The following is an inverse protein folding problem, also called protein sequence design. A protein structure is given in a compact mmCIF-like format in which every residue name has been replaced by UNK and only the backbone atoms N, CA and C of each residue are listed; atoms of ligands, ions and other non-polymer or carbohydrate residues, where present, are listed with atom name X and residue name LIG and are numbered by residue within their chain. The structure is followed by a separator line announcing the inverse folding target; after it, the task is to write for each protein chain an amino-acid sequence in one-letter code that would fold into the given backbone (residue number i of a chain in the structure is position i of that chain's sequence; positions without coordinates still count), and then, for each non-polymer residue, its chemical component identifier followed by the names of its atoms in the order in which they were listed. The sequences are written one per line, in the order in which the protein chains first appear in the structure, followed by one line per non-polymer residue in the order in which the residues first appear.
data_IF_119923076235
#
_entry.id   IF_119923076235
#
_cell.length_a   1.000
_cell.length_b   1.000
_cell.length_c   1.000
_cell.angle_alpha   90.00
_cell.angle_beta   90.00
_cell.angle_gamma   90.00
#
_symmetry.space_group_name_H-M   'P 1'
#
loop_
_entity.id
_entity.type
_entity.pdbx_description
1 polymer ?
#
# COMPACT_ATOMS: atom_id res chain seq x y z
N UNK A 1 32.00 -3.80 -2.33
CA UNK A 1 31.22 -3.59 -3.64
C UNK A 1 29.99 -3.27 -3.58
N UNK A 2 29.47 -2.08 -3.66
CA UNK A 2 28.09 -1.34 -3.35
C UNK A 2 27.09 -2.14 -4.24
N UNK A 3 26.41 -2.49 -3.53
CA UNK A 3 25.71 -3.21 -4.95
C UNK A 3 24.94 -1.74 -5.84
N UNK A 4 24.91 -0.91 -6.43
CA UNK A 4 24.40 -0.67 -7.17
C UNK A 4 22.99 -1.07 -7.92
N UNK A 5 22.07 -0.75 -6.82
CA UNK A 5 20.79 -1.22 -6.98
C UNK A 5 20.63 -1.46 -8.43
N UNK A 6 20.05 -2.42 -9.07
CA UNK A 6 20.01 -2.07 -11.02
C UNK A 6 19.38 -0.79 -11.08
N UNK A 7 19.84 -0.09 -11.86
CA UNK A 7 19.24 1.60 -11.77
C UNK A 7 18.22 1.23 -12.88
N UNK A 8 18.27 0.44 -13.77
CA UNK A 8 17.83 0.17 -15.20
C UNK A 8 16.33 -0.35 -14.97
N UNK A 9 16.18 -1.54 -13.71
CA UNK A 9 15.77 -2.27 -13.41
C UNK A 9 14.75 -1.71 -12.76
N UNK A 10 14.99 -0.37 -11.47
CA UNK A 10 13.87 0.61 -10.93
C UNK A 10 12.90 1.45 -11.81
N UNK A 11 14.10 1.77 -12.59
CA UNK A 11 13.24 2.94 -13.57
C UNK A 11 12.38 2.14 -14.53
N UNK A 12 12.53 0.80 -15.22
CA UNK A 12 11.66 -0.07 -15.44
C UNK A 12 10.48 -0.23 -15.04
N UNK A 13 10.77 -0.33 -13.89
CA UNK A 13 9.32 -0.66 -12.79
C UNK A 13 8.53 0.84 -12.85
N UNK A 14 9.67 1.56 -12.45
CA UNK A 14 8.63 2.88 -12.19
C UNK A 14 8.00 3.71 -13.33
N UNK A 15 8.35 3.06 -14.61
CA UNK A 15 7.26 2.94 -16.39
C UNK A 15 6.06 2.18 -16.49
N UNK A 16 6.29 1.19 -15.67
CA UNK A 16 5.23 -0.13 -15.65
C UNK A 16 4.35 0.07 -14.29
N UNK A 17 4.54 1.50 -13.39
CA UNK A 17 3.66 1.27 -12.36
C UNK A 17 2.46 1.86 -12.50
N UNK A 18 2.09 2.28 -13.74
CA UNK A 18 0.69 2.69 -14.57
C UNK A 18 -0.21 1.82 -15.34
N UNK A 19 0.11 -0.21 -14.63
CA UNK A 19 -0.28 -1.01 -15.27
C UNK A 19 0.18 -1.78 -16.71
N UNK A 20 0.12 -0.86 -17.58
CA UNK A 20 -0.27 -0.78 -19.11
C UNK A 20 1.24 -1.72 -19.76
N UNK A 21 0.81 -2.98 -20.07
CA UNK A 21 2.07 -3.74 -21.21
C UNK A 21 2.75 -2.68 -22.04
N UNK A 22 4.00 -3.10 -22.17
CA UNK A 22 5.42 -2.44 -23.19
C UNK A 22 5.89 -3.28 -23.15
N UNK A 23 6.37 -3.65 -24.20
CA UNK A 23 8.10 -4.38 -24.75
C UNK A 23 9.29 -3.40 -24.70
N UNK A 24 9.92 -4.01 -24.78
CA UNK A 24 11.46 -3.30 -24.03
C UNK A 24 11.97 -2.33 -25.17
N UNK A 25 10.97 -1.97 -26.28
CA UNK A 25 11.27 -0.70 -27.07
C UNK A 25 10.81 0.43 -26.41
N UNK A 26 9.00 -0.07 -26.33
CA UNK A 26 8.38 1.30 -25.42
C UNK A 26 9.01 1.50 -24.31
N UNK A 27 9.37 0.31 -23.45
CA UNK A 27 10.01 0.77 -22.62
C UNK A 27 11.52 1.70 -22.62
N UNK A 28 12.15 1.61 -22.92
CA UNK A 28 13.24 2.65 -23.62
C UNK A 28 13.18 3.69 -24.24
N UNK A 29 11.76 3.84 -24.75
CA UNK A 29 11.30 5.44 -25.62
C UNK A 29 10.83 6.25 -24.52
N UNK A 30 9.97 5.45 -23.47
CA UNK A 30 9.47 5.78 -22.54
C UNK A 30 10.18 6.44 -21.42
N UNK A 31 11.42 5.49 -20.88
CA UNK A 31 12.04 6.27 -19.95
C UNK A 31 13.24 6.98 -20.62
N UNK A 32 13.54 7.27 -21.88
CA UNK A 32 14.56 8.19 -22.48
C UNK A 32 13.58 9.45 -22.57
N UNK A 33 12.42 9.50 -22.56
CA UNK A 33 11.90 10.22 -22.81
C UNK A 33 11.63 11.01 -21.38
N UNK A 34 11.68 10.48 -20.06
CA UNK A 34 11.57 10.93 -18.83
C UNK A 34 13.02 11.12 -18.78
N UNK A 35 13.86 10.76 -18.94
CA UNK A 35 15.50 11.04 -18.49
C UNK A 35 15.62 9.96 -17.91
N UNK A 36 14.73 8.78 -17.62
CA UNK A 36 15.52 7.66 -16.44
C UNK A 36 16.13 6.76 -16.77
N UNK A 37 16.14 6.77 -17.91
CA UNK A 37 17.13 6.08 -19.10
C UNK A 37 18.66 6.47 -19.61
N UNK A 38 19.59 6.43 -19.63
CA UNK A 38 20.73 6.70 -20.40
C UNK A 38 20.54 6.21 -22.00
N UNK A 39 21.18 7.60 -23.21
CA UNK A 39 21.16 7.92 -24.17
C UNK A 39 21.96 5.66 -24.79
N UNK A 40 22.80 5.57 -23.94
CA UNK A 40 23.79 4.19 -24.61
C UNK A 40 22.38 3.05 -23.93
N UNK A 41 21.49 3.03 -23.34
CA UNK A 41 20.54 1.62 -23.11
C UNK A 41 19.93 1.53 -24.22
N UNK A 42 19.92 0.48 -24.31
CA UNK A 42 19.44 -0.50 -25.62
C UNK A 42 18.04 -1.30 -25.40
N UNK A 43 17.20 -2.05 -26.15
CA UNK A 43 16.42 -2.44 -25.50
C UNK A 43 16.07 -3.70 -25.27
N UNK A 44 17.64 -4.29 -25.78
CA UNK A 44 17.84 -5.64 -25.49
C UNK A 44 18.64 -5.97 -23.77
N UNK A 45 19.16 -4.57 -23.70
CA UNK A 45 19.59 -4.64 -21.98
C UNK A 45 18.36 -4.53 -21.74
N UNK A 46 17.23 -3.70 -21.41
CA UNK A 46 15.82 -3.56 -21.15
C UNK A 46 15.32 -5.15 -20.38
N UNK A 47 15.18 -5.76 -21.96
CA UNK A 47 14.71 -7.54 -22.01
C UNK A 47 15.53 -8.29 -20.68
N UNK A 48 16.67 -8.30 -21.32
CA UNK A 48 17.68 -8.64 -20.31
C UNK A 48 17.65 -8.83 -18.54
N UNK A 49 17.64 -7.48 -18.39
CA UNK A 49 17.55 -6.80 -17.13
C UNK A 49 15.61 -7.24 -16.44
N UNK A 50 14.64 -7.38 -16.93
CA UNK A 50 13.74 -7.78 -16.40
C UNK A 50 13.42 -9.21 -17.10
N UNK A 51 13.64 -10.14 -17.12
CA UNK A 51 13.97 -11.34 -17.44
C UNK A 51 14.42 -12.23 -16.57
N UNK A 52 16.04 -11.85 -16.34
CA UNK A 52 16.35 -11.95 -15.03
C UNK A 52 16.07 -11.74 -13.52
N UNK A 53 15.23 -10.59 -13.69
CA UNK A 53 14.39 -10.27 -12.50
C UNK A 53 13.30 -11.29 -12.37
N UNK A 54 12.39 -11.89 -13.24
CA UNK A 54 11.47 -12.78 -13.06
C UNK A 54 11.41 -13.56 -13.04
N UNK A 55 12.80 -14.12 -13.48
CA UNK A 55 13.56 -15.95 -13.05
C UNK A 55 14.43 -15.99 -11.99
N UNK A 56 14.76 -14.46 -11.03
CA UNK A 56 15.18 -14.95 -9.87
C UNK A 56 14.27 -14.67 -8.93
N UNK A 57 13.32 -13.92 -8.60
CA UNK A 57 11.93 -14.08 -8.01
C UNK A 57 11.72 -15.22 -7.98
N UNK A 58 11.11 -16.09 -9.16
CA UNK A 58 10.87 -17.13 -9.24
C UNK A 58 10.83 -18.24 -8.41
N UNK A 59 12.76 -18.33 -8.76
CA UNK A 59 13.50 -18.90 -8.20
C UNK A 59 13.90 -18.78 -6.85
N UNK A 60 13.21 -17.92 -6.13
CA UNK A 60 13.05 -17.05 -5.26
C UNK A 60 11.65 -17.61 -4.11
N UNK A 61 11.08 -18.65 -4.71
CA UNK A 61 9.72 -18.69 -4.49
C UNK A 61 8.39 -17.39 -4.39
N UNK A 62 9.19 -16.33 -4.58
CA UNK A 62 8.32 -14.80 -4.89
C UNK A 62 7.74 -14.65 -5.96
N UNK A 63 6.68 -13.48 -5.64
CA UNK A 63 5.86 -13.42 -7.31
C UNK A 63 6.36 -12.40 -7.40
N UNK A 64 7.29 -12.47 -8.46
CA UNK A 64 7.75 -11.35 -9.25
C UNK A 64 6.85 -9.60 -9.83
N UNK A 65 7.50 -8.32 -9.08
CA UNK A 65 6.69 -7.27 -9.25
C UNK A 65 5.79 -7.14 -10.98
N UNK A 66 6.75 -7.94 -12.24
CA UNK A 66 6.52 -7.80 -13.21
C UNK A 66 6.42 -9.42 -13.59
N UNK A 67 5.27 -9.61 -14.85
CA UNK A 67 5.55 -10.36 -15.77
C UNK A 67 5.67 -10.24 -16.98
N UNK A 68 6.09 -11.36 -17.67
CA UNK A 68 5.84 -11.81 -19.35
C UNK A 68 5.32 -11.50 -19.84
N UNK A 69 4.15 -11.02 -21.06
CA UNK A 69 3.25 -11.86 -21.84
C UNK A 69 4.22 -12.72 -22.76
N UNK A 70 4.27 -14.16 -22.97
CA UNK A 70 4.78 -14.96 -23.84
C UNK A 70 4.65 -14.67 -25.25
N UNK A 71 3.57 -14.30 -25.86
CA UNK A 71 3.40 -13.75 -27.04
C UNK A 71 4.10 -12.53 -27.37
N UNK A 72 3.63 -11.60 -27.13
CA UNK A 72 3.96 -10.13 -27.37
C UNK A 72 5.00 -9.71 -26.82
N UNK A 73 6.10 -10.90 -25.72
CA UNK A 73 7.06 -10.23 -24.98
C UNK A 73 6.96 -9.02 -24.60
N UNK A 74 6.07 -8.21 -24.17
CA UNK A 74 5.05 -7.19 -23.45
C UNK A 74 5.61 -7.36 -21.79
N UNK A 75 5.77 -6.12 -21.08
CA UNK A 75 5.87 -6.23 -19.77
C UNK A 75 5.04 -6.07 -19.34
N UNK A 76 4.52 -6.15 -18.09
CA UNK A 76 3.41 -5.20 -17.34
C UNK A 76 3.64 -5.80 -15.80
N UNK A 77 2.99 -5.13 -15.20
CA UNK A 77 2.77 -5.41 -13.51
C UNK A 77 1.98 -6.26 -13.36
N UNK A 78 2.22 -7.39 -12.44
CA UNK A 78 1.87 -8.80 -11.90
C UNK A 78 0.97 -8.60 -10.97
N UNK A 79 0.06 -7.20 -11.10
CA UNK A 79 -1.22 -7.38 -10.68
C UNK A 79 -2.45 -6.94 -11.66
N UNK A 80 -3.85 -7.29 -11.14
CA UNK A 80 -4.89 -6.95 -11.60
C UNK A 80 -4.67 -5.97 -12.71
N UNK A 81 -5.37 -5.67 -14.20
CA UNK A 81 -4.78 -4.40 -14.82
C UNK A 81 -5.95 -3.62 -14.15
N UNK A 82 -5.63 -2.40 -13.31
CA UNK A 82 -6.59 -1.18 -13.96
C UNK A 82 -6.56 -0.03 -14.67
N UNK A 83 -8.02 -0.72 -15.15
CA UNK A 83 -8.36 0.14 -16.49
C UNK A 83 -9.29 1.08 -16.21
N UNK A 84 -9.30 1.87 -15.03
CA UNK A 84 -10.14 2.99 -14.63
C UNK A 84 -9.47 3.97 -14.65
N UNK A 85 -10.79 5.16 -15.30
CA UNK A 85 -10.03 6.20 -15.51
C UNK A 85 -8.82 6.77 -14.30
N UNK A 86 -7.46 7.32 -14.62
CA UNK A 86 -6.34 7.71 -13.84
C UNK A 86 -7.16 8.93 -12.80
N UNK A 87 -6.57 8.61 -11.20
CA UNK A 87 -7.04 9.44 -10.36
C UNK A 87 -6.28 9.67 -9.74
N UNK A 88 -5.83 10.90 -9.25
CA UNK A 88 -4.88 11.70 -8.26
C UNK A 88 -5.56 11.28 -6.68
N UNK A 89 -5.26 10.59 -5.97
CA UNK A 89 -5.48 10.12 -4.93
C UNK A 89 -5.15 11.33 -3.77
N UNK A 90 -5.66 11.64 -2.83
CA UNK A 90 -4.96 12.69 -2.04
C UNK A 90 -3.68 11.68 -1.01
N UNK A 91 -2.69 12.15 -0.59
CA UNK A 91 -1.80 11.62 -0.22
C UNK A 91 -2.19 11.40 1.21
N UNK A 92 -1.85 10.46 1.86
CA UNK A 92 -1.98 9.58 2.81
C UNK A 92 -1.40 10.48 4.10
N UNK A 93 -1.44 10.78 5.27
CA UNK A 93 -0.86 11.59 6.14
C UNK A 93 0.42 10.59 6.85
N UNK A 94 1.41 11.43 6.29
CA UNK A 94 2.92 10.44 6.86
C UNK A 94 3.19 10.91 8.42
N UNK A 95 3.10 9.92 8.86
CA UNK A 95 3.54 10.05 10.39
C UNK A 95 5.18 10.35 10.84
N UNK A 96 6.13 9.81 9.51
CA UNK A 96 7.41 9.05 9.87
C UNK A 96 7.85 10.26 8.72
N UNK A 97 8.69 10.78 9.60
CA UNK A 97 9.60 11.97 8.63
C UNK A 97 11.02 11.29 7.70
N UNK A 98 11.13 12.10 7.02
CA UNK A 98 12.40 11.43 6.35
C UNK A 98 13.31 10.99 6.92
N UNK A 99 14.16 12.00 7.85
CA UNK A 99 15.37 11.72 8.35
C UNK A 99 15.06 10.65 9.50
N UNK A 100 13.84 10.17 10.04
CA UNK A 100 13.80 8.99 11.14
C UNK A 100 13.50 8.06 10.49
N UNK A 101 13.15 8.01 9.26
CA UNK A 101 12.82 7.23 8.30
C UNK A 101 14.33 6.17 7.58
N UNK A 102 14.85 7.01 7.08
CA UNK A 102 16.72 6.39 6.97
C UNK A 102 17.48 6.59 8.02
N UNK A 103 17.18 6.68 9.21
CA UNK A 103 18.28 6.50 10.34
C UNK A 103 17.78 4.93 10.79
N UNK A 104 16.19 4.24 10.69
CA UNK A 104 15.69 3.33 11.25
C UNK A 104 16.04 2.47 10.30
N UNK A 105 16.22 2.75 8.64
CA UNK A 105 16.35 1.92 7.66
C UNK A 105 17.81 1.80 7.73
N UNK A 106 18.80 2.61 8.28
CA UNK A 106 19.96 1.93 7.72
C UNK A 106 20.37 1.30 9.53
N UNK A 107 19.69 1.45 10.74
CA UNK A 107 19.73 0.73 11.87
C UNK A 107 19.43 -0.37 11.40
N UNK A 108 18.26 -0.78 10.98
CA UNK A 108 17.27 -2.25 10.65
C UNK A 108 18.69 -2.67 9.95
N UNK A 109 19.18 -2.73 8.72
CA UNK A 109 20.24 -2.92 7.93
C UNK A 109 21.14 -3.66 8.60
N UNK A 110 21.86 -2.43 9.46
CA UNK A 110 23.57 -2.46 10.30
C UNK A 110 23.36 -3.84 11.06
N UNK A 111 22.44 -3.69 12.11
CA UNK A 111 21.73 -4.75 13.13
C UNK A 111 21.45 -5.93 12.83
N UNK A 112 20.74 -6.10 11.41
CA UNK A 112 20.37 -7.48 11.26
C UNK A 112 21.62 -7.93 10.43
N UNK A 113 23.09 -7.39 10.03
CA UNK A 113 24.32 -8.56 10.08
C UNK A 113 25.22 -8.50 11.48
N UNK A 114 25.61 -9.43 11.90
CA UNK A 114 26.50 -9.23 13.24
C UNK A 114 26.19 -10.35 14.27
N UNK A 115 26.86 -9.68 15.36
CA UNK A 115 26.96 -10.44 16.72
C UNK A 115 25.98 -9.94 17.55
N UNK A 116 25.48 -8.64 17.26
CA UNK A 116 24.71 -8.57 18.56
C UNK A 116 23.41 -8.03 18.22
N UNK A 117 22.84 -9.81 18.28
CA UNK A 117 21.27 -10.00 18.24
C UNK A 117 20.02 -8.90 18.86
N UNK A 118 20.43 -8.24 20.18
CA UNK A 118 20.00 -7.24 20.72
C UNK A 118 19.87 -6.43 19.84
N UNK A 119 20.47 -5.23 19.56
CA UNK A 119 20.82 -3.97 19.06
C UNK A 119 19.73 -4.21 17.87
N UNK A 120 19.30 -5.88 16.84
CA UNK A 120 18.44 -6.08 16.52
C UNK A 120 17.09 -6.36 16.53
N UNK A 121 16.66 -6.88 17.58
CA UNK A 121 15.36 -7.22 18.36
C UNK A 121 15.20 -5.89 18.34
N UNK A 122 15.72 -4.96 19.21
CA UNK A 122 15.38 -3.54 19.89
C UNK A 122 14.84 -2.57 18.35
N UNK A 123 16.50 -2.60 17.34
CA UNK A 123 15.70 -1.87 16.13
C UNK A 123 14.40 -2.16 15.35
N UNK A 124 14.28 -3.77 15.19
CA UNK A 124 12.86 -4.33 14.81
C UNK A 124 11.59 -3.56 15.55
N UNK A 125 11.66 -3.43 16.69
CA UNK A 125 10.74 -3.17 17.79
C UNK A 125 10.53 -1.84 17.55
N UNK A 126 11.09 -0.65 17.51
CA UNK A 126 11.44 0.33 16.86
C UNK A 126 10.52 0.64 15.40
N UNK A 127 10.94 -0.03 14.39
CA UNK A 127 10.30 0.18 13.40
C UNK A 127 8.80 -0.18 13.47
N UNK A 128 8.04 -1.07 14.48
CA UNK A 128 6.85 -2.06 14.58
C UNK A 128 6.56 -0.21 15.40
N UNK A 129 7.20 0.57 16.43
CA UNK A 129 6.61 1.31 17.19
C UNK A 129 6.17 2.94 16.27
N UNK A 130 7.13 2.93 14.72
CA UNK A 130 6.56 3.87 13.94
C UNK A 130 5.58 3.41 13.50
N UNK A 131 5.24 2.25 12.81
CA UNK A 131 3.62 1.80 12.24
C UNK A 131 2.61 1.62 13.00
N UNK A 132 3.18 2.34 14.53
CA UNK A 132 1.68 2.43 15.33
C UNK A 132 1.26 1.47 16.26
N UNK A 133 2.26 0.56 16.36
CA UNK A 133 2.73 -0.75 17.77
C UNK A 133 2.94 0.19 18.93
N UNK A 134 2.63 -0.37 20.32
CA UNK A 134 3.16 -0.13 21.61
C UNK A 134 3.92 -1.62 21.16
N UNK A 135 5.10 -1.47 21.28
CA UNK A 135 6.14 -2.63 20.70
C UNK A 135 7.00 -2.70 22.18
N UNK A 136 6.91 -4.04 23.07
CA UNK A 136 8.30 -4.18 24.13
C UNK A 136 9.32 -4.90 23.70
N UNK A 137 10.56 -4.92 23.79
CA UNK A 137 11.78 -5.67 23.70
C UNK A 137 11.42 -6.14 25.01
N UNK A 138 11.43 -7.82 24.84
CA UNK A 138 11.98 -9.12 25.57
C UNK A 138 13.49 -9.61 25.69
N UNK A 139 13.25 -10.30 24.65
CA UNK A 139 15.00 -11.04 24.71
C UNK A 139 15.13 -12.17 25.72
N UNK A 140 16.10 -12.96 25.27
CA UNK A 140 16.75 -13.77 26.73
C UNK A 140 16.77 -15.26 26.29
N UNK A 141 16.81 -16.29 27.24
CA UNK A 141 16.41 -17.60 26.90
C UNK A 141 15.02 -18.01 27.48
N UNK A 142 14.14 -18.69 26.10
CA UNK A 142 12.84 -18.78 26.63
C UNK A 142 11.56 -17.71 26.94
N UNK A 143 12.33 -17.11 26.07
CA UNK A 143 11.51 -15.66 25.65
C UNK A 143 10.92 -14.93 24.39
N UNK A 144 10.32 -14.54 23.84
CA UNK A 144 10.09 -14.12 22.82
C UNK A 144 11.14 -12.80 22.60
N UNK A 145 11.49 -12.09 21.30
CA UNK A 145 12.34 -11.09 21.18
C UNK A 145 11.45 -10.21 21.41
N UNK A 146 10.03 -9.78 21.54
CA UNK A 146 9.19 -8.34 21.87
C UNK A 146 7.65 -9.08 21.69
N UNK A 147 7.27 -8.34 21.99
CA UNK A 147 5.39 -8.61 21.68
C UNK A 147 5.01 -7.07 21.41
N UNK A 148 4.40 -7.15 19.62
CA UNK A 148 3.72 -5.66 19.13
C UNK A 148 2.42 -5.72 19.60
N UNK A 149 2.11 -4.63 20.66
CA UNK A 149 0.32 -4.46 20.86
C UNK A 149 -0.31 -3.41 20.00
N UNK A 150 -1.55 -3.74 19.07
CA UNK A 150 -2.00 -3.02 18.39
C UNK A 150 -3.36 -2.08 18.99
N UNK A 151 -3.04 -0.87 19.36
CA UNK A 151 -3.90 0.02 20.02
C UNK A 151 -5.08 0.53 19.79
N UNK A 152 -6.29 -0.96 18.92
CA UNK A 152 -7.02 -0.29 17.76
C UNK A 152 -8.18 -0.64 18.68
N UNK A 153 -8.05 -0.63 19.92
CA UNK A 153 -9.75 -0.38 20.64
C UNK A 153 -10.34 -2.02 20.63
N UNK A 154 -11.65 -2.19 19.88
CA UNK A 154 -12.24 -3.26 20.12
C UNK A 154 -11.35 -4.13 18.22
N UNK A 155 -10.51 -3.62 17.92
CA UNK A 155 -10.14 -4.11 16.84
C UNK A 155 -8.56 -4.36 17.27
N UNK A 156 -8.48 -4.05 18.02
CA UNK A 156 -6.77 -4.53 18.81
C UNK A 156 -5.92 -5.95 18.79
N UNK A 157 -5.26 -6.21 18.56
CA UNK A 157 -4.40 -7.53 18.54
C UNK A 157 -3.24 -7.35 19.35
N UNK A 158 -2.30 -8.50 19.32
CA UNK A 158 -1.46 -8.58 19.62
C UNK A 158 -0.27 -9.52 18.78
N UNK A 159 1.00 -9.32 18.57
CA UNK A 159 1.59 -9.94 17.68
C UNK A 159 2.89 -10.86 18.59
N UNK A 160 3.59 -11.84 18.45
CA UNK A 160 5.06 -12.00 19.09
C UNK A 160 6.29 -12.03 18.13
N UNK A 161 7.00 -11.36 18.34
CA UNK A 161 8.05 -10.89 17.43
C UNK A 161 9.26 -11.56 17.97
N UNK A 162 10.02 -12.45 16.73
CA UNK A 162 10.79 -13.23 16.39
C UNK A 162 12.02 -12.51 15.66
N UNK A 163 13.67 -12.29 15.69
CA UNK A 163 14.18 -11.57 14.99
C UNK A 163 15.79 -12.64 15.09
N UNK A 164 15.79 -12.86 13.69
CA UNK A 164 17.48 -13.59 13.58
C UNK A 164 18.21 -12.38 12.98
N UNK A 165 19.67 -12.52 13.32
CA UNK A 165 20.56 -12.28 12.18
C UNK A 165 21.36 -13.04 11.45
N UNK A 166 21.85 -12.49 10.68
CA UNK A 166 22.68 -13.35 9.74
C UNK A 166 24.54 -12.68 9.61
N UNK A 167 25.42 -13.91 9.23
CA UNK A 167 27.12 -13.56 9.24
C UNK A 167 26.64 -12.67 7.67
N UNK A 168 26.15 -13.78 6.66
CA UNK A 168 26.29 -13.05 5.29
C UNK A 168 25.15 -13.02 4.72
N UNK A 169 24.08 -12.16 5.42
CA UNK A 169 22.89 -11.27 5.32
C UNK A 169 21.52 -12.51 5.14
N UNK A 170 21.94 -13.67 5.28
CA UNK A 170 20.78 -14.77 4.70
C UNK A 170 20.83 -16.18 6.47
N UNK A 171 19.97 -15.28 6.89
CA UNK A 171 19.63 -16.34 8.30
C UNK A 171 19.66 -17.40 8.11
N UNK A 172 20.32 -18.71 8.71
CA UNK A 172 19.97 -20.26 8.19
C UNK A 172 19.52 -20.87 9.47
N UNK A 173 18.28 -22.07 9.53
CA UNK A 173 17.67 -22.54 10.58
C UNK A 173 16.32 -21.77 11.43
N UNK A 174 15.71 -21.05 10.57
CA UNK A 174 14.72 -19.85 10.99
C UNK A 174 13.64 -21.30 11.15
N UNK A 175 13.45 -21.90 12.53
CA UNK A 175 12.08 -22.68 13.20
C UNK A 175 10.55 -21.54 12.72
N UNK A 176 9.82 -21.88 12.24
CA UNK A 176 8.57 -20.88 12.64
C UNK A 176 7.63 -21.19 13.56
N UNK A 177 7.73 -22.77 14.14
CA UNK A 177 7.74 -23.05 15.34
C UNK A 177 7.84 -21.91 16.47
N UNK A 178 9.25 -21.94 16.63
CA UNK A 178 9.27 -20.64 17.59
C UNK A 178 8.30 -19.72 18.57
N UNK A 179 8.11 -18.49 17.54
CA UNK A 179 7.32 -17.72 17.74
C UNK A 179 5.59 -17.77 18.01
N UNK A 180 5.60 -18.92 17.44
CA UNK A 180 4.28 -19.94 17.45
C UNK A 180 4.04 -20.15 19.42
N UNK A 181 4.80 -20.92 19.38
CA UNK A 181 4.98 -21.12 21.19
C UNK A 181 4.48 -20.70 21.85
N UNK A 182 4.84 -19.66 21.79
CA UNK A 182 4.71 -18.29 22.51
C UNK A 182 3.47 -17.67 22.70
N UNK A 183 2.71 -17.49 22.04
CA UNK A 183 1.10 -17.18 21.57
C UNK A 183 0.20 -17.40 22.79
N UNK A 184 0.19 -18.70 23.16
CA UNK A 184 -0.71 -18.82 24.08
C UNK A 184 -0.38 -18.42 25.59
N UNK A 185 1.00 -17.91 25.37
CA UNK A 185 2.18 -17.81 26.85
C UNK A 185 1.73 -16.40 27.45
N UNK A 186 1.77 -15.35 26.50
CA UNK A 186 1.52 -13.97 25.95
C UNK A 186 -0.10 -13.16 25.21
N UNK A 187 -1.12 -14.19 25.23
CA UNK A 187 -2.61 -14.19 24.55
C UNK A 187 -2.18 -12.80 23.30
N UNK A 188 -0.98 -13.43 22.57
CA UNK A 188 -0.91 -13.03 21.01
C UNK A 188 -2.24 -13.82 20.09
N UNK A 189 -2.00 -13.32 19.24
CA UNK A 189 -3.24 -13.66 18.18
C UNK A 189 -2.72 -14.22 16.64
N UNK A 190 -1.45 -13.19 16.96
CA UNK A 190 -0.30 -13.39 15.53
C UNK A 190 1.22 -13.70 15.73
N UNK A 191 1.76 -14.35 15.03
CA UNK A 191 3.50 -14.29 15.33
C UNK A 191 3.87 -13.79 13.70
N UNK A 192 5.44 -13.38 14.45
CA UNK A 192 5.92 -12.63 13.09
C UNK A 192 7.40 -12.91 13.34
N UNK A 193 8.33 -13.41 12.48
CA UNK A 193 9.96 -13.41 12.17
C UNK A 193 10.29 -12.58 11.49
N UNK A 194 11.14 -11.52 12.12
CA UNK A 194 11.89 -10.75 11.14
C UNK A 194 13.64 -11.36 10.74
N UNK A 195 14.28 -11.51 9.53
CA UNK A 195 15.55 -11.34 9.13
C UNK A 195 15.61 -10.78 8.25
N UNK A 196 17.22 -10.82 7.74
CA UNK A 196 17.77 -9.35 6.89
C UNK A 196 17.19 -10.36 5.78
N UNK A 197 17.20 -12.23 5.72
CA UNK A 197 16.89 -12.73 4.66
C UNK A 197 16.99 -14.26 5.09
N UNK A 198 16.57 -14.74 4.08
CA UNK A 198 16.30 -16.60 4.62
C UNK A 198 17.18 -17.54 3.29
N UNK A 199 17.29 -18.75 4.11
CA UNK A 199 18.07 -19.58 3.01
C UNK A 199 16.67 -19.94 2.00
N UNK A 200 16.16 -20.12 1.27
CA UNK A 200 14.81 -20.58 0.86
C UNK A 200 14.71 -21.81 0.37
N UNK A 201 13.81 -22.84 1.45
CA UNK A 201 13.70 -23.73 1.60
C UNK A 201 12.19 -23.98 1.25
N UNK A 202 11.82 -24.92 0.42
CA UNK A 202 9.99 -24.81 0.24
C UNK A 202 9.72 -25.48 1.52
N UNK A 203 9.74 -26.07 2.03
CA UNK A 203 9.60 -26.51 3.73
C UNK A 203 9.69 -25.22 4.32
N UNK A 204 10.42 -24.28 4.69
CA UNK A 204 10.13 -22.96 5.55
C UNK A 204 8.74 -22.36 4.99
N UNK A 205 8.47 -22.65 3.98
CA UNK A 205 7.31 -21.60 3.73
C UNK A 205 5.85 -22.14 3.87
N UNK A 206 6.05 -23.69 3.73
CA UNK A 206 5.23 -24.66 4.21
C UNK A 206 5.09 -24.82 5.62
N UNK A 207 6.15 -24.84 6.10
CA UNK A 207 5.79 -24.62 7.57
C UNK A 207 5.83 -23.01 8.22
N UNK A 208 5.74 -21.85 7.90
CA UNK A 208 5.03 -20.40 8.29
C UNK A 208 3.48 -20.64 7.90
N UNK A 209 3.05 -21.51 6.92
CA UNK A 209 2.18 -21.39 7.35
C UNK A 209 0.89 -22.20 8.08
N UNK A 210 1.88 -23.34 8.37
CA UNK A 210 1.33 -24.23 9.36
C UNK A 210 1.28 -24.48 10.32
N UNK A 211 2.45 -23.02 10.76
CA UNK A 211 2.23 -22.10 12.06
C UNK A 211 1.38 -21.15 12.23
N UNK A 212 0.84 -20.74 11.17
CA UNK A 212 0.55 -19.34 11.04
C UNK A 212 1.46 -18.33 11.29
N UNK A 213 2.65 -18.17 10.81
CA UNK A 213 3.90 -17.50 11.02
C UNK A 213 4.02 -16.11 10.17
N UNK A 214 4.27 -14.99 10.25
CA UNK A 214 4.42 -14.10 9.12
C UNK A 214 6.21 -13.88 9.07
N UNK A 215 6.36 -14.20 7.59
CA UNK A 215 7.67 -14.04 7.83
C UNK A 215 8.40 -12.82 7.00
N UNK A 216 8.89 -11.75 7.53
CA UNK A 216 9.54 -10.39 7.08
C UNK A 216 11.31 -10.35 6.76
N UNK A 217 11.04 -9.69 5.53
CA UNK A 217 12.57 -9.68 5.93
C UNK A 217 12.87 -8.13 6.49
N UNK A 218 13.80 -7.62 6.15
CA UNK A 218 14.47 -6.34 6.68
C UNK A 218 14.02 -5.47 5.42
N UNK A 219 13.99 -5.49 4.55
CA UNK A 219 13.10 -4.63 3.50
C UNK A 219 12.23 -4.74 3.06
N UNK A 220 11.83 -5.67 3.41
CA UNK A 220 9.76 -5.84 3.66
C UNK A 220 9.51 -4.85 5.12
N UNK A 221 9.98 -4.84 5.67
CA UNK A 221 10.10 -4.06 7.04
C UNK A 221 10.26 -2.74 6.71
N UNK A 222 11.49 -2.08 6.05
CA UNK A 222 11.79 -0.78 5.19
C UNK A 222 10.52 -0.33 4.46
N UNK A 223 10.42 -1.12 3.31
CA UNK A 223 9.54 -0.71 2.68
C UNK A 223 7.86 -0.84 3.02
N UNK A 224 7.46 -1.28 4.09
CA UNK A 224 6.18 -0.93 4.86
C UNK A 224 6.43 0.33 5.59
N UNK A 225 7.43 0.54 6.13
CA UNK A 225 7.72 1.98 6.87
C UNK A 225 7.66 2.84 5.70
N UNK A 226 8.28 2.99 4.55
CA UNK A 226 8.18 3.75 3.29
C UNK A 226 6.81 3.94 2.94
N UNK A 227 6.07 3.23 2.49
CA UNK A 227 4.68 3.31 2.31
C UNK A 227 3.90 3.88 3.56
N UNK A 228 3.85 4.15 4.86
CA UNK A 228 3.47 4.46 6.01
C UNK A 228 2.34 3.40 6.24
N UNK A 229 2.59 1.97 6.28
CA UNK A 229 1.68 0.99 6.58
C UNK A 229 1.56 0.85 8.39
N UNK A 230 0.67 0.60 8.59
CA UNK A 230 -0.25 1.38 10.22
C UNK A 230 -0.29 -0.43 10.72
N UNK A 231 -0.76 -0.15 12.17
CA UNK A 231 -0.83 -1.59 12.70
C UNK A 231 -2.26 -2.03 12.33
N UNK A 232 -3.12 -1.07 11.54
CA UNK A 232 -4.52 -1.98 11.37
C UNK A 232 -4.29 -2.34 9.93
N UNK A 233 -3.69 -2.15 9.29
CA UNK A 233 -3.22 -2.97 7.76
C UNK A 233 -2.05 -3.96 8.16
N UNK A 234 -1.38 -3.96 9.29
CA UNK A 234 -0.86 -4.82 9.51
C UNK A 234 -1.71 -6.30 9.94
N UNK A 235 -2.79 -6.29 10.51
CA UNK A 235 -3.69 -7.40 10.58
C UNK A 235 -3.64 -8.10 9.20
N UNK A 236 -3.65 -8.05 8.28
CA UNK A 236 -3.69 -8.67 6.95
C UNK A 236 -1.76 -9.22 6.55
N UNK A 237 -1.13 -8.46 6.81
CA UNK A 237 0.35 -8.57 6.37
C UNK A 237 0.75 -10.02 7.58
N UNK A 238 -0.09 -9.93 8.79
CA UNK A 238 0.67 -10.50 9.93
C UNK A 238 0.17 -12.12 9.96
N UNK A 239 -1.05 -12.86 8.84
CA UNK A 239 -1.33 -13.67 8.57
C UNK A 239 -0.39 -14.94 8.40
N UNK A 240 -0.18 -15.53 8.50
CA UNK A 240 1.06 -17.40 7.75
C UNK A 240 1.44 -16.75 6.95
N UNK A 241 2.64 -17.13 6.41
CA UNK A 241 3.81 -16.91 4.99
C UNK A 241 4.27 -15.93 5.01
N UNK A 242 5.14 -15.29 3.90
CA UNK A 242 5.51 -14.66 3.66
C UNK A 242 5.41 -13.23 3.58
N UNK A 243 5.44 -12.09 4.07
CA UNK A 243 4.86 -10.72 4.01
C UNK A 243 4.92 -10.29 2.63
N UNK A 244 6.45 -10.59 1.39
CA UNK A 244 6.39 -9.61 0.74
C UNK A 244 5.36 -9.17 -0.70
N UNK A 245 4.70 -10.43 -1.07
CA UNK A 245 3.78 -10.32 -2.19
C UNK A 245 2.32 -9.59 -1.37
N UNK A 246 1.95 -10.13 -0.25
CA UNK A 246 0.75 -8.79 0.00
C UNK A 246 1.21 -7.88 0.84
N UNK A 247 2.48 -7.44 0.88
CA UNK A 247 2.52 -6.26 1.15
C UNK A 247 2.41 -5.13 0.18
N UNK A 248 3.29 -6.21 -1.81
CA UNK A 248 3.01 -5.47 -2.84
C UNK A 248 1.75 -5.28 -2.91
N UNK A 249 0.86 -6.38 -2.85
CA UNK A 249 -0.97 -6.08 -3.01
C UNK A 249 -1.58 -4.68 -2.42
N UNK A 250 -1.06 -5.12 -1.51
CA UNK A 250 -1.23 -3.40 -0.09
C UNK A 250 -0.78 -2.07 -0.81
N UNK A 251 0.38 -2.02 -1.66
CA UNK A 251 0.42 -0.93 -1.64
C UNK A 251 0.04 -0.83 -3.02
N UNK A 252 -0.20 -1.96 -4.10
CA UNK A 252 -1.07 -1.81 -5.41
C UNK A 252 -2.46 -1.36 -5.26
N UNK A 253 -3.09 -2.15 -4.47
CA UNK A 253 -4.71 -1.69 -3.68
C UNK A 253 -4.69 -0.42 -2.99
N UNK A 254 -3.80 0.77 -2.83
CA UNK A 254 -4.14 1.97 -2.63
C UNK A 254 -3.72 2.76 -3.44
N UNK A 255 -3.27 2.55 -4.42
CA UNK A 255 -2.76 3.26 -5.98
C UNK A 255 -4.08 3.15 -6.82
N UNK A 256 -4.45 1.49 -7.12
CA UNK A 256 -5.45 1.19 -8.15
C UNK A 256 -6.06 0.06 -7.71
N UNK A 257 -6.79 0.34 -6.09
CA UNK A 257 -7.77 -0.50 -5.76
C UNK A 257 -9.11 0.10 -5.37
N UNK A 258 -9.83 -0.38 -4.38
CA UNK A 258 -11.01 0.18 -3.71
C UNK A 258 -10.90 1.73 -4.04
N UNK A 259 -9.79 2.20 -3.17
CA UNK A 259 -9.71 3.33 -2.98
C UNK A 259 -9.85 4.48 -4.49
N UNK A 260 -8.97 3.95 -5.27
CA UNK A 260 -9.34 4.92 -6.73
C UNK A 260 -10.22 4.65 -7.25
N UNK A 261 -11.07 3.12 -6.89
CA UNK A 261 -12.85 3.42 -7.84
C UNK A 261 -13.28 4.27 -6.74
N UNK A 262 -13.41 4.28 -5.67
CA UNK A 262 -14.38 5.20 -4.62
C UNK A 262 -14.21 6.49 -5.37
N UNK A 263 -12.82 6.96 -5.26
CA UNK A 263 -13.01 8.55 -5.38
C UNK A 263 -13.25 9.01 -6.87
N UNK A 264 -12.81 7.69 -8.04
CA UNK A 264 -13.84 7.65 -9.16
C UNK A 264 -14.98 7.80 -9.19
N UNK A 265 -15.58 7.22 -9.07
CA UNK A 265 -16.97 7.44 -8.30
C UNK A 265 -17.40 8.64 -7.99
N UNK A 266 -16.91 8.51 -7.00
CA UNK A 266 -17.59 9.46 -6.02
C UNK A 266 -17.31 11.21 -7.29
N UNK A 267 -15.86 11.28 -7.61
CA UNK A 267 -15.56 12.63 -8.60
C UNK A 267 -16.62 12.48 -9.93
N UNK A 268 -16.93 11.57 -10.39
CA UNK A 268 -18.08 11.51 -11.76
C UNK A 268 -19.60 11.33 -10.91
N UNK A 269 -20.02 11.34 -9.60
CA UNK A 269 -21.04 11.56 -9.14
C UNK A 269 -21.10 12.97 -8.81
N UNK A 270 -20.35 13.57 -8.57
CA UNK A 270 -20.49 14.84 -8.07
C UNK A 270 -20.46 16.10 -9.50
N UNK A 271 -19.33 15.13 -10.69
CA UNK A 271 -19.57 16.07 -11.41
C UNK A 271 -20.71 15.96 -12.80
N UNK A 272 -20.89 14.98 -12.97
CA UNK A 272 -22.33 14.48 -13.86
C UNK A 272 -23.86 14.67 -12.84
N UNK A 273 -23.76 14.45 -11.34
CA UNK A 273 -24.75 14.51 -10.40
C UNK A 273 -25.30 16.23 -10.79
N UNK A 274 -24.20 16.81 -10.39
CA UNK A 274 -24.41 18.41 -10.18
C UNK A 274 -24.66 18.88 -11.56
N UNK A 275 -24.16 18.74 -12.90
CA UNK A 275 -24.31 18.82 -13.94
C UNK A 275 -25.74 18.68 -14.40
N UNK A 276 -26.62 17.72 -14.40
CA UNK A 276 -27.86 17.15 -14.53
C UNK A 276 -28.65 18.28 -13.76
N UNK A 277 -28.49 18.43 -12.74
CA UNK A 277 -29.32 19.35 -11.31
C UNK A 277 -29.09 20.80 -11.91
N UNK A 278 -27.71 21.09 -12.54
CA UNK A 278 -27.86 22.79 -13.22
C UNK A 278 -28.29 22.24 -14.67
N UNK A 279 -28.48 21.22 -15.28
CA UNK A 279 -29.10 21.20 -16.36
C UNK A 279 -30.72 21.62 -16.39
N UNK A 280 -31.89 21.35 -15.07
CA UNK A 280 -32.53 20.78 -15.16
C UNK A 280 -32.97 22.38 -14.52
N UNK A 281 -32.26 23.20 -13.95
CA UNK A 281 -32.88 24.72 -13.56
C UNK A 281 -33.65 25.79 -14.90
N UNK A 282 -34.60 25.88 -14.10
CA UNK A 282 -35.39 26.84 -15.26
C UNK A 282 -36.62 25.66 -16.25
N UNK A 283 -36.39 24.94 -16.01
CA UNK A 283 -36.83 23.40 -16.87
C UNK A 283 -38.08 22.64 -16.13
N UNK A 284 -38.04 22.78 -14.87
CA UNK A 284 -38.55 22.29 -13.94
C UNK A 284 -39.06 22.70 -12.61
N UNK A 285 -40.46 22.70 -12.02
CA UNK A 285 -40.33 23.64 -10.88
C UNK A 285 -39.72 23.40 -9.91
N UNK A 286 -39.33 24.15 -8.72
CA UNK A 286 -38.07 23.45 -7.47
C UNK A 286 -38.61 22.30 -6.71
N UNK A 287 -40.25 22.24 -6.92
CA UNK A 287 -40.62 21.12 -6.00
C UNK A 287 -40.47 19.81 -6.54
N UNK A 288 -40.69 19.85 -8.36
CA UNK A 288 -40.45 18.91 -8.94
C UNK A 288 -38.87 18.39 -9.12
N UNK A 289 -37.77 19.39 -8.54
CA UNK A 289 -36.55 18.77 -8.66
C UNK A 289 -36.33 17.27 -8.01
N UNK A 290 -35.69 16.53 -9.97
CA UNK A 290 -35.44 14.94 -9.14
C UNK A 290 -34.15 14.77 -8.62
N UNK A 291 -34.23 13.97 -7.08
CA UNK A 291 -33.09 13.65 -6.11
C UNK A 291 -32.19 12.43 -7.01
N UNK A 292 -30.64 12.83 -7.24
CA UNK A 292 -30.06 11.53 -8.00
C UNK A 292 -29.95 10.44 -6.75
N UNK A 293 -31.38 9.51 -7.48
CA UNK A 293 -31.27 8.11 -6.83
C UNK A 293 -30.07 7.22 -7.36
N UNK A 294 -30.07 5.92 -6.68
CA UNK A 294 -29.21 4.88 -7.34
C UNK A 294 -28.96 4.45 -8.38
N UNK A 295 -29.95 4.45 -8.50
CA UNK A 295 -30.11 3.33 -10.47
C UNK A 295 -29.64 4.87 -11.40
N UNK A 296 -30.36 6.07 -11.14
CA UNK A 296 -29.45 6.98 -11.79
C UNK A 296 -28.09 7.78 -11.64
N UNK A 297 -27.62 7.58 -10.75
CA UNK A 297 -26.11 7.11 -10.38
C UNK A 297 -25.14 6.24 -10.50
N UNK A 298 -25.90 5.08 -10.70
CA UNK A 298 -25.56 3.65 -11.63
C UNK A 298 -25.38 4.07 -13.15
N UNK A 299 -26.26 4.53 -14.16
CA UNK A 299 -26.19 5.11 -15.51
C UNK A 299 -25.18 6.25 -15.76
N UNK A 300 -25.26 7.11 -14.64
CA UNK A 300 -23.99 8.45 -14.70
C UNK A 300 -22.79 7.98 -14.80
N UNK A 301 -22.55 7.07 -14.11
CA UNK A 301 -21.34 6.42 -13.37
C UNK A 301 -20.58 5.10 -14.22
N UNK A 302 -21.40 4.65 -14.88
CA UNK A 302 -20.81 3.29 -16.03
C UNK A 302 -20.69 4.24 -17.35
N UNK A 303 -21.78 5.02 -17.67
CA UNK A 303 -21.73 6.31 -18.77
C UNK A 303 -20.17 6.65 -18.81
N UNK A 304 -20.02 6.95 -17.88
CA UNK A 304 -18.49 8.15 -17.06
C UNK A 304 -17.30 6.99 -17.94
N UNK A 305 -17.37 5.84 -17.20
CA UNK A 305 -16.65 4.52 -17.13
C UNK A 305 -16.39 3.90 -18.75
N UNK A 306 -17.11 3.96 -18.74
CA UNK A 306 -17.29 3.54 -20.32
C UNK A 306 -16.70 4.49 -21.67
N UNK A 307 -17.32 5.59 -21.47
CA UNK A 307 -16.08 6.58 -22.14
C UNK A 307 -14.74 7.03 -22.23
N UNK A 308 -14.07 6.69 -20.73
CA UNK A 308 -13.20 6.90 -20.39
C UNK A 308 -12.26 4.90 -21.06
N UNK A 309 -13.26 4.11 -21.33
CA UNK A 309 -12.57 2.96 -21.91
C UNK A 309 -12.18 1.86 -20.68
N UNK A 310 -12.55 1.61 -19.72
CA UNK A 310 -13.01 0.69 -18.53
C UNK A 310 -13.57 -0.21 -19.00
N UNK A 311 -13.23 -1.11 -19.09
CA UNK A 311 -13.71 -2.56 -19.39
C UNK A 311 -14.75 -3.16 -18.36
N UNK A 312 -14.22 -2.91 -17.35
CA UNK A 312 -15.53 -3.23 -15.92
C UNK A 312 -16.09 -2.09 -15.49
N UNK A 313 -17.65 -1.97 -14.91
CA UNK A 313 -18.25 -1.23 -14.34
C UNK A 313 -18.05 -1.19 -13.10
N UNK A 314 -18.37 -0.06 -12.28
CA UNK A 314 -19.03 -0.12 -10.98
C UNK A 314 -20.31 -1.18 -10.61
N UNK A 315 -19.88 -1.72 -8.94
CA UNK A 315 -21.05 -2.01 -8.56
C UNK A 315 -22.33 -1.65 -7.61
N UNK A 316 -23.17 -1.69 -7.50
CA UNK A 316 -23.91 -1.17 -6.81
C UNK A 316 -24.04 -0.69 -5.33
N UNK A 317 -22.95 -1.91 -4.93
CA UNK A 317 -22.54 -1.57 -3.40
C UNK A 317 -21.42 -0.52 -3.46
N UNK A 318 -20.67 -0.56 -4.24
CA UNK A 318 -19.65 0.78 -4.42
C UNK A 318 -20.47 2.00 -4.64
N UNK A 319 -20.91 2.17 -5.62
CA UNK A 319 -22.17 3.54 -5.90
C UNK A 319 -22.99 4.13 -4.72
N UNK A 320 -23.59 3.01 -4.32
CA UNK A 320 -24.27 3.06 -2.93
C UNK A 320 -23.14 3.90 -1.51
N UNK A 321 -22.42 3.40 -1.42
CA UNK A 321 -21.07 3.50 -0.53
C UNK A 321 -20.57 4.76 -0.65
N UNK A 322 -20.46 5.14 -2.16
CA UNK A 322 -19.63 6.21 -2.75
C UNK A 322 -20.94 7.51 -2.70
N UNK A 323 -22.39 7.57 -2.48
CA UNK A 323 -23.12 8.28 -2.10
C UNK A 323 -23.60 8.53 -0.84
N UNK A 324 -23.48 7.38 0.44
CA UNK A 324 -23.31 7.39 1.36
C UNK A 324 -22.14 8.30 2.05
N UNK A 325 -21.23 8.37 1.27
CA UNK A 325 -20.08 9.12 1.92
C UNK A 325 -19.84 10.48 1.31
N UNK A 326 -20.26 10.68 -0.20
CA UNK A 326 -20.75 12.16 -0.41
C UNK A 326 -21.75 12.70 0.93
N UNK A 327 -22.56 12.22 1.19
CA UNK A 327 -23.39 12.41 2.69
C UNK A 327 -22.88 13.18 3.36
N UNK A 328 -21.86 12.31 4.38
CA UNK A 328 -21.14 11.87 4.86
C UNK A 328 -19.93 13.48 5.23
N UNK A 329 -19.34 13.56 3.83
CA UNK A 329 -18.08 14.74 3.75
C UNK A 329 -19.17 15.57 3.60
N UNK A 330 -20.69 16.04 3.71
CA UNK A 330 -21.23 17.22 3.22
C UNK A 330 -21.06 17.49 1.61
N UNK A 331 -21.07 16.94 0.56
CA UNK A 331 -20.77 17.35 -0.49
C UNK A 331 -22.08 16.85 -1.24
N UNK A 332 -23.25 16.47 -0.67
CA UNK A 332 -23.99 15.96 -0.97
C UNK A 332 -25.56 16.47 0.28
N UNK A 333 -26.69 16.25 0.18
CA UNK A 333 -27.55 15.90 1.09
C UNK A 333 -28.65 14.66 1.13
N UNK A 334 -28.39 13.80 2.01
CA UNK A 334 -29.52 13.11 1.63
C UNK A 334 -31.20 13.39 1.26
N UNK A 335 -31.96 12.90 0.24
CA UNK A 335 -33.29 13.11 0.39
C UNK A 335 -33.92 11.58 0.89
N UNK A 336 -34.23 11.07 1.86
CA UNK A 336 -34.98 9.88 1.87
C UNK A 336 -36.12 9.52 1.35
N UNK A 337 -36.89 11.02 0.93
CA UNK A 337 -38.17 10.83 0.52
C UNK A 337 -38.17 9.92 -0.50
N UNK A 338 -37.10 10.19 -1.29
CA UNK A 338 -36.73 9.98 -2.93
C UNK A 338 -36.09 8.55 -3.01
N UNK A 339 -35.21 8.50 -2.40
CA UNK A 339 -34.52 7.28 -1.72
C UNK A 339 -32.46 7.85 -3.14
N UNK A 340 -32.70 8.88 -2.65
CA UNK A 340 -31.69 10.03 -3.80
C UNK A 340 -30.67 10.57 -2.53
N UNK A 341 -29.92 11.55 -3.18
CA UNK A 341 -28.95 12.42 -2.75
C UNK A 341 -28.98 13.80 -4.23
N UNK A 342 -28.88 14.95 -3.63
CA UNK A 342 -28.80 16.46 -3.89
C UNK A 342 -27.52 16.68 -3.84
N UNK A 343 -26.72 16.75 -5.13
CA UNK A 343 -25.19 16.98 -4.78
C UNK A 343 -24.92 18.81 -4.55
N UNK A 344 -23.82 18.98 -3.55
CA UNK A 344 -23.64 20.37 -3.11
C UNK A 344 -22.96 20.83 -4.44
N UNK A 345 -22.87 22.37 -4.67
CA UNK A 345 -21.88 22.92 -5.60
C UNK A 345 -20.49 22.51 -4.19
N UNK A 346 -19.36 21.66 -4.50
CA UNK A 346 -18.50 22.08 -3.70
C UNK A 346 -17.91 23.69 -3.13
N UNK A 347 -18.63 23.91 -1.85
CA UNK A 347 -17.87 24.80 -1.53
C UNK A 347 -16.56 25.05 -1.15
N UNK A 348 -16.03 26.50 -1.80
CA UNK A 348 -14.98 26.65 -1.71
C UNK A 348 -14.45 26.41 -0.04
N UNK A 349 -13.79 25.82 0.34
CA UNK A 349 -13.17 24.95 1.51
C UNK A 349 -13.11 26.53 2.03
N UNK A 350 -13.85 26.36 3.47
CA UNK A 350 -13.55 27.50 4.11
C UNK A 350 -13.11 26.81 5.34
N UNK A 351 -11.71 26.38 4.72
CA UNK A 351 -10.76 26.01 5.70
C UNK A 351 -10.12 26.97 6.42
N UNK A 352 -11.01 27.10 7.81
CA UNK A 352 -10.41 28.36 8.54
C UNK A 352 -8.97 28.78 8.61
N UNK A 353 -8.77 29.76 8.00
CA UNK A 353 -7.83 30.81 7.76
C UNK A 353 -6.86 30.60 9.46
N UNK A 354 -6.27 29.32 9.09
CA UNK A 354 -5.13 29.04 10.53
C UNK A 354 -5.10 30.62 11.52
N UNK A 355 -5.95 30.53 12.31
CA UNK A 355 -5.52 31.47 13.26
C UNK A 355 -3.85 31.32 13.83
N UNK A 356 -3.00 32.63 13.48
CA UNK A 356 -1.80 32.11 13.82
C UNK A 356 -1.95 31.76 15.40
N UNK A 357 -1.20 31.08 16.40
CA UNK A 357 -0.99 31.25 17.58
C UNK A 357 -0.21 32.38 18.20
N UNK A 358 -1.07 33.12 18.99
CA UNK A 358 -0.31 34.33 19.66
C UNK A 358 1.14 34.66 20.07
N UNK A 359 1.77 35.24 19.23
CA UNK A 359 3.23 35.56 19.62
C UNK A 359 3.20 35.51 20.87
N UNK A 360 3.85 35.24 21.75
CA UNK A 360 4.37 35.10 22.99
C UNK A 360 4.81 36.93 23.70
N UNK A 361 4.25 37.22 24.58
CA UNK A 361 5.28 38.74 24.73
C UNK A 361 6.43 38.67 24.76
N UNK A 362 7.34 39.49 24.06
CA UNK A 362 8.56 39.49 24.33
C UNK A 362 9.09 39.89 25.82
N UNK A 363 10.35 38.67 26.30
CA UNK A 363 10.67 39.11 27.84
C UNK A 363 11.30 40.25 26.95
N UNK A 364 11.62 41.33 27.53
CA UNK A 364 12.29 42.32 28.04
C UNK A 364 13.61 42.13 28.75
N UNK A 365 14.93 42.19 27.94
CA UNK A 365 16.62 42.66 29.00
C UNK A 365 16.80 44.17 29.09
#
# INVERSE_FOLDING_TARGET
MEVRANTHLASALAILEDGKPRNAEALLRAGVASGVFPATMTPENIYVDLTQYIQREVTRGRRPEVVQDPVTLAFRVNHPVDDWPPATLAPRPRNISAETLAAISALLRSTSVGDDPTAFERAACDAFTLMGFIATHIGGHDAPDGTLDAPLGPLGYRAILECKTAHSGIAENVPPSEPAKFRGRYDATAAVIVAPGIKQEQTFFSELQAHDVAFWTVDDLIQALQNDVDSYECRELFKGGPVHDRLQDLIWNRTHGPEKRAFVIRSELQRQGFAAQRDLVGQVPWSEMPALTLDVAMVLVEGALRRAGAGGGATREEIRAAMDDLVRSFDAIAVPEHDGIIIRTAGRSTAPAGTNPPTPPAEGR
#
